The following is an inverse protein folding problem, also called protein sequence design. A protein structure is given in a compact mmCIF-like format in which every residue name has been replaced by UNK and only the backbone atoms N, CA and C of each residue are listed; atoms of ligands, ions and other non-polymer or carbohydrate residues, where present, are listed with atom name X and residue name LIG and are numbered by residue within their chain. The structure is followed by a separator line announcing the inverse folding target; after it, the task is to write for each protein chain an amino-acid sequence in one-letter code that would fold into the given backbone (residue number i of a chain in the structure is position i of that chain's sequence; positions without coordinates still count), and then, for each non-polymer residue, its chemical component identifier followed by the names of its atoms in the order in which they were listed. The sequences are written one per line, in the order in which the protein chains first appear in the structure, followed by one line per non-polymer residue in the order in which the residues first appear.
data_IF_119766327803
#
_entry.id   IF_119766327803
#
_cell.length_a   1.000
_cell.length_b   1.000
_cell.length_c   1.000
_cell.angle_alpha   90.00
_cell.angle_beta   90.00
_cell.angle_gamma   90.00
#
_symmetry.space_group_name_H-M   'P 1'
#
loop_
_entity.id
_entity.type
_entity.pdbx_description
1 polymer ?
#
# COMPACT_ATOMS: atom_id res chain seq x y z
N UNK A 1 6.93 -16.70 0.93
CA UNK A 1 6.67 -16.08 2.25
C UNK A 1 7.38 -14.58 1.75
N UNK A 2 6.29 -13.72 2.12
CA UNK A 2 6.99 -12.62 2.13
C UNK A 2 7.72 -12.23 3.51
N UNK A 3 8.75 -11.61 3.61
CA UNK A 3 9.88 -11.27 4.59
C UNK A 3 9.14 -10.47 5.27
N UNK A 4 9.30 -9.78 6.75
CA UNK A 4 8.78 -8.54 7.15
C UNK A 4 9.63 -7.99 6.78
N UNK A 5 8.84 -6.35 6.61
CA UNK A 5 9.57 -5.19 5.67
C UNK A 5 9.85 -5.35 4.29
N UNK A 6 9.16 -6.19 3.93
CA UNK A 6 9.19 -6.30 2.36
C UNK A 6 8.01 -5.19 1.87
N UNK A 7 8.28 -4.04 0.99
CA UNK A 7 7.35 -3.37 0.33
C UNK A 7 6.78 -4.05 -0.81
N UNK A 8 5.31 -4.03 -0.71
CA UNK A 8 4.24 -4.96 -1.74
C UNK A 8 3.42 -3.42 -2.37
N UNK A 9 3.44 -3.05 -3.49
CA UNK A 9 2.90 -2.54 -4.35
C UNK A 9 1.37 -2.99 -4.56
N UNK A 10 0.41 -2.53 -4.44
CA UNK A 10 -1.07 -3.43 -5.18
C UNK A 10 -1.56 -2.68 -6.62
N UNK A 11 -1.39 -3.40 -7.64
CA UNK A 11 -2.69 -3.14 -8.63
C UNK A 11 -3.80 -3.57 -8.71
N UNK A 12 -4.66 -2.25 -10.03
CA UNK A 12 -5.98 -2.40 -10.13
C UNK A 12 -5.98 -3.42 -11.26
N UNK A 13 -6.83 -3.64 -12.00
CA UNK A 13 -6.87 -4.47 -13.20
C UNK A 13 -6.33 -3.56 -14.55
N UNK A 14 -6.19 -2.28 -14.54
CA UNK A 14 -5.42 -2.02 -15.36
C UNK A 14 -3.77 -1.56 -15.26
N UNK A 15 -3.63 -1.80 -13.70
CA UNK A 15 -2.19 -1.89 -13.55
C UNK A 15 -1.80 -0.76 -12.63
N UNK A 16 -3.02 0.37 -12.17
CA UNK A 16 -2.52 1.04 -11.73
C UNK A 16 -2.62 1.39 -10.25
N UNK A 17 -1.06 1.70 -9.83
CA UNK A 17 -1.30 1.71 -7.99
C UNK A 17 -2.12 1.79 -7.70
N UNK A 18 -2.86 1.32 -6.10
CA UNK A 18 -3.86 1.78 -5.45
C UNK A 18 -3.50 1.51 -4.31
N UNK A 19 -2.49 0.70 -3.57
CA UNK A 19 -1.63 0.90 -2.53
C UNK A 19 -0.45 0.19 -2.51
N UNK A 20 0.41 0.44 -1.50
CA UNK A 20 2.14 0.10 -0.90
C UNK A 20 1.71 -0.19 0.64
N UNK A 21 2.42 -1.28 0.84
CA UNK A 21 2.22 -2.18 2.27
C UNK A 21 3.59 -2.31 2.42
N UNK A 22 3.81 -2.41 3.91
CA UNK A 22 4.86 -3.11 4.53
C UNK A 22 3.93 -4.17 5.57
N UNK A 23 4.32 -5.18 5.32
CA UNK A 23 3.68 -6.50 6.66
C UNK A 23 4.31 -6.06 7.85
N UNK A 24 3.46 -6.52 8.88
CA UNK A 24 4.31 -6.25 10.55
C UNK A 24 3.73 -4.26 10.88
N UNK A 25 4.48 -4.68 12.20
CA UNK A 25 4.38 -3.10 13.21
C UNK A 25 5.56 -2.19 12.60
N UNK A 26 5.73 -1.89 11.15
CA UNK A 26 7.11 -1.24 10.54
C UNK A 26 6.66 -0.05 11.22
N UNK A 27 8.24 0.99 10.85
CA UNK A 27 8.04 2.49 11.32
C UNK A 27 7.52 2.99 10.14
N UNK A 28 6.34 3.96 10.56
CA UNK A 28 5.52 4.59 9.51
C UNK A 28 6.53 5.62 8.98
N UNK A 29 8.05 6.18 9.62
CA UNK A 29 8.61 6.94 9.05
C UNK A 29 9.61 6.11 7.93
N UNK A 30 9.89 4.81 8.24
CA UNK A 30 10.94 3.96 7.43
C UNK A 30 10.16 3.86 6.16
N UNK A 31 8.46 3.44 6.65
CA UNK A 31 7.81 2.66 5.44
C UNK A 31 7.79 4.06 4.49
N UNK A 32 7.60 5.71 4.45
CA UNK A 32 7.12 6.96 3.67
C UNK A 32 8.82 6.50 2.91
N UNK A 33 9.78 6.19 3.31
CA UNK A 33 11.40 6.42 2.86
C UNK A 33 11.16 5.26 1.39
N UNK A 34 10.32 4.13 1.79
CA UNK A 34 10.28 3.05 1.09
C UNK A 34 8.99 3.40 -0.78
N UNK A 35 8.23 3.77 0.07
CA UNK A 35 6.96 4.33 -0.70
C UNK A 35 7.33 5.45 -1.31
N UNK A 36 8.39 6.03 -2.59
CA UNK A 36 9.17 6.44 -3.23
C UNK A 36 8.13 6.49 -4.60
N UNK A 37 8.27 7.53 -5.48
CA UNK A 37 7.80 7.88 -7.15
C UNK A 37 8.51 6.69 -7.38
N UNK A 38 9.79 6.43 -6.98
CA UNK A 38 10.82 5.88 -8.24
C UNK A 38 10.44 4.05 -7.76
N UNK A 39 9.99 3.69 -6.39
CA UNK A 39 9.45 2.74 -5.97
C UNK A 39 8.38 2.02 -7.08
N UNK A 40 7.48 3.24 -7.11
CA UNK A 40 6.04 3.07 -7.52
C UNK A 40 6.17 3.14 -9.34
N UNK A 41 7.02 4.01 -10.29
CA UNK A 41 7.25 3.76 -11.33
C UNK A 41 8.28 2.24 -11.85
N UNK A 42 8.78 1.90 -10.26
CA UNK A 42 9.96 0.39 -10.83
C UNK A 42 9.12 -0.49 -10.90
N UNK A 43 7.89 -0.59 -10.04
CA UNK A 43 6.93 -1.69 -9.65
C UNK A 43 5.56 -1.65 -10.68
N UNK A 44 4.93 -0.55 -11.36
CA UNK A 44 3.78 -0.42 -11.86
C UNK A 44 3.97 -0.01 -13.59
N UNK A 45 5.25 0.66 -13.99
CA UNK A 45 5.16 1.23 -15.03
C UNK A 45 4.74 2.70 -15.11
N UNK A 46 4.22 3.15 -14.32
CA UNK A 46 3.59 4.62 -14.32
C UNK A 46 4.57 5.54 -13.66
N UNK A 47 4.60 6.53 -14.62
CA UNK A 47 5.68 7.35 -13.71
C UNK A 47 4.81 8.59 -13.22
N UNK A 48 6.23 9.78 -12.10
CA UNK A 48 5.13 10.71 -11.54
C UNK A 48 3.98 11.59 -12.35
N UNK A 49 4.37 11.59 -14.27
CA UNK A 49 3.69 12.71 -14.35
C UNK A 49 2.25 11.70 -14.67
N UNK A 50 1.88 10.50 -15.09
CA UNK A 50 0.92 9.89 -14.79
C UNK A 50 0.20 9.50 -13.90
N UNK A 51 0.91 9.48 -12.41
CA UNK A 51 0.59 9.60 -11.32
C UNK A 51 -0.31 11.00 -10.92
N UNK A 52 0.27 12.21 -11.14
CA UNK A 52 -0.42 13.26 -10.77
C UNK A 52 -1.65 13.57 -12.05
N UNK A 53 -1.54 13.05 -13.44
CA UNK A 53 -2.92 13.15 -14.39
C UNK A 53 -3.98 12.18 -13.44
N UNK A 54 -3.39 11.05 -12.68
CA UNK A 54 -4.65 10.62 -12.13
C UNK A 54 -4.76 10.95 -10.73
N UNK A 55 -4.23 12.16 -10.72
CA UNK A 55 -4.39 12.87 -8.99
C UNK A 55 -4.31 11.54 -7.92
N UNK A 56 -3.14 11.13 -8.06
CA UNK A 56 -2.86 9.93 -6.95
C UNK A 56 -2.63 11.00 -5.35
N UNK A 57 -2.65 10.55 -4.44
CA UNK A 57 -2.59 11.49 -2.74
C UNK A 57 -0.86 10.98 -3.19
N UNK A 58 -0.12 11.91 -3.03
CA UNK A 58 0.92 12.27 -2.78
C UNK A 58 1.49 14.11 -2.53
N UNK A 59 2.69 13.99 -0.89
CA UNK A 59 2.97 12.97 -0.41
C UNK A 59 2.48 11.74 -0.24
N UNK A 60 2.82 10.55 0.31
CA UNK A 60 2.29 9.41 0.81
C UNK A 60 1.67 9.73 2.33
N UNK A 61 0.52 9.86 2.39
CA UNK A 61 0.39 9.79 3.97
C UNK A 61 0.11 8.20 4.50
N UNK A 62 1.80 7.74 4.93
CA UNK A 62 1.55 6.66 5.45
C UNK A 62 0.84 6.58 7.29
N UNK A 63 0.29 5.31 7.15
CA UNK A 63 -0.74 4.82 8.58
C UNK A 63 -0.74 3.66 8.71
N UNK A 64 -1.00 3.04 9.75
CA UNK A 64 -1.45 1.34 10.28
C UNK A 64 -2.74 1.08 9.77
N UNK A 65 -2.75 0.00 8.86
CA UNK A 65 -3.58 -0.39 8.17
C UNK A 65 -3.83 -1.87 9.49
N UNK A 66 -5.33 -2.51 8.84
CA UNK A 66 -5.81 -3.68 9.64
C UNK A 66 -6.06 -4.54 8.35
N UNK A 67 -5.26 -6.14 7.89
CA UNK A 67 -6.29 -6.81 7.01
C UNK A 67 -6.46 -8.17 7.67
N UNK A 68 -7.53 -9.12 7.46
CA UNK A 68 -7.90 -9.85 7.83
C UNK A 68 -7.74 -10.69 6.44
N UNK A 69 -6.91 -12.00 6.79
CA UNK A 69 -7.47 -13.13 5.36
C UNK A 69 -9.17 -13.19 5.40
N UNK A 70 -9.15 -13.98 3.77
CA UNK A 70 -10.27 -14.47 3.88
C UNK A 70 -10.64 -15.75 3.39
N UNK A 71 -11.50 -16.43 3.55
CA UNK A 71 -11.30 -18.16 2.90
C UNK A 71 -10.90 -18.42 1.21
N UNK A 72 -11.11 -17.03 0.92
CA UNK A 72 -10.84 -17.53 -0.48
C UNK A 72 -8.99 -17.03 -0.97
N UNK A 73 -8.55 -17.01 0.14
CA UNK A 73 -6.96 -16.52 -0.02
C UNK A 73 -6.97 -14.78 -0.21
N UNK A 74 -8.18 -14.46 -0.09
CA UNK A 74 -7.91 -12.77 0.14
C UNK A 74 -7.47 -11.80 0.74
N UNK A 75 -7.41 -10.69 1.02
CA UNK A 75 -7.13 -9.68 1.84
C UNK A 75 -8.48 -8.78 2.40
N UNK A 76 -9.09 -8.57 3.56
CA UNK A 76 -9.91 -7.81 3.60
C UNK A 76 -9.10 -6.41 4.79
N UNK A 77 -9.98 -5.56 4.35
CA UNK A 77 -9.51 -4.21 5.57
C UNK A 77 -10.71 -4.29 6.58
N UNK A 78 -9.99 -4.81 7.75
CA UNK A 78 -10.54 -4.86 8.99
C UNK A 78 -10.36 -3.45 10.70
N UNK A 79 -11.09 -3.91 11.06
CA UNK A 79 -10.78 -3.21 12.53
C UNK A 79 -9.78 -4.00 13.04
N UNK A 80 -9.03 -3.18 13.90
CA UNK A 80 -8.28 -3.78 14.92
C UNK A 80 -9.07 -5.12 15.68
N UNK A 81 -9.64 -4.80 16.21
CA UNK A 81 -10.03 -5.90 17.20
C UNK A 81 -11.15 -7.09 16.46
N UNK A 82 -10.83 -7.03 14.90
CA UNK A 82 -11.50 -8.29 13.95
C UNK A 82 -10.48 -9.52 14.55
N UNK A 83 -11.36 -10.71 14.73
CA UNK A 83 -10.74 -12.16 14.96
C UNK A 83 -9.65 -12.63 14.09
N UNK A 84 -8.49 -12.51 13.69
CA UNK A 84 -7.75 -12.80 13.08
C UNK A 84 -7.28 -11.51 12.54
N UNK A 85 -7.33 -10.18 12.59
CA UNK A 85 -6.40 -9.08 12.11
C UNK A 85 -5.37 -8.89 12.68
N UNK A 86 -4.52 -8.74 11.24
CA UNK A 86 -2.81 -8.70 11.12
C UNK A 86 -2.36 -7.20 10.83
N UNK A 87 -1.58 -6.39 11.67
CA UNK A 87 -1.46 -4.69 11.47
C UNK A 87 -0.54 -4.89 9.85
N UNK A 88 -0.73 -4.03 9.10
CA UNK A 88 0.40 -3.17 8.04
C UNK A 88 0.41 -2.22 8.34
N UNK A 89 1.46 -1.43 7.73
CA UNK A 89 1.48 -0.32 7.99
C UNK A 89 2.20 0.13 6.45
N UNK A 90 1.74 1.29 5.74
CA UNK A 90 1.81 2.07 4.08
C UNK A 90 0.84 3.17 3.78
N UNK A 91 0.40 3.09 2.30
CA UNK A 91 -0.30 4.34 1.81
C UNK A 91 -1.25 3.62 0.69
N UNK A 92 -2.59 4.56 0.71
CA UNK A 92 -3.47 3.95 -0.39
C UNK A 92 -3.36 5.16 -1.06
N UNK A 93 -3.25 5.11 -2.52
CA UNK A 93 -3.33 5.40 -3.80
C UNK A 93 -4.49 6.19 -3.87
N UNK A 94 -5.65 6.90 -3.23
CA UNK A 94 -6.43 7.69 -3.58
C UNK A 94 -6.78 8.26 -4.86
N UNK A 95 -7.62 8.37 -5.72
CA UNK A 95 -7.65 10.12 -6.51
C UNK A 95 -7.89 10.80 -5.15
N UNK A 96 -7.13 12.11 -5.70
CA UNK A 96 -7.63 13.35 -4.85
C UNK A 96 -8.59 13.79 -5.44
N UNK A 97 -9.39 14.05 -5.30
CA UNK A 97 -10.88 14.78 -5.80
C UNK A 97 -11.00 15.86 -6.29
#
# INVERSE_FOLDING_TARGET
MAEPNDLIIFTDEEGYPWAAFVWGAAISQEVAALITIEAVEDATGYTEAGLAELGCSWPPNVQPYWLKALDDETYQICAESDDGAQRITGHRFYPQG
#
